data_IF_511459141166
#
_entry.id   IF_511459141166
#
_cell.length_a   1.000
_cell.length_b   1.000
_cell.length_c   1.000
_cell.angle_alpha   90.00
_cell.angle_beta   90.00
_cell.angle_gamma   90.00
#
_symmetry.space_group_name_H-M   'P 1'
#
loop_
_entity.id
_entity.type
_entity.pdbx_description
1 polymer ?
#
# COMPACT_ATOMS: atom_id res chain seq x y z
N UNK A 1 52.65 -18.61 34.28
CA UNK A 1 51.81 -18.49 32.91
C UNK A 1 50.20 -18.19 33.41
N UNK A 2 49.78 -16.61 32.83
CA UNK A 2 48.77 -16.21 33.40
C UNK A 2 47.89 -15.59 32.07
N UNK A 3 47.13 -16.48 31.77
CA UNK A 3 46.34 -16.64 30.73
C UNK A 3 44.74 -15.66 30.94
N UNK A 4 44.95 -14.57 30.31
CA UNK A 4 43.86 -13.37 29.86
C UNK A 4 42.69 -14.15 29.11
N UNK A 5 41.52 -14.13 29.94
CA UNK A 5 40.19 -14.30 29.09
C UNK A 5 39.89 -13.09 28.77
N UNK A 6 39.72 -13.18 27.60
CA UNK A 6 39.03 -12.06 26.87
C UNK A 6 37.75 -12.50 26.20
N UNK A 7 36.83 -11.33 27.32
CA UNK A 7 35.48 -11.37 26.35
C UNK A 7 35.32 -10.36 25.87
N UNK A 8 34.50 -10.53 24.78
CA UNK A 8 34.01 -9.50 23.67
C UNK A 8 32.75 -9.39 24.00
N UNK A 9 32.51 -7.89 24.49
CA UNK A 9 30.72 -7.67 24.70
C UNK A 9 30.42 -7.12 23.32
N UNK A 10 30.52 -8.32 22.17
CA UNK A 10 29.55 -7.48 21.29
C UNK A 10 28.17 -7.27 21.34
N UNK A 11 27.69 -6.31 21.77
CA UNK A 11 26.62 -5.59 21.78
C UNK A 11 26.21 -5.58 20.68
N UNK A 12 24.94 -6.27 20.51
CA UNK A 12 24.17 -5.99 19.03
C UNK A 12 23.22 -4.81 19.71
N UNK A 13 23.66 -3.68 18.46
CA UNK A 13 22.82 -2.81 18.67
C UNK A 13 21.84 -2.90 18.29
N UNK A 14 20.63 -2.87 18.50
CA UNK A 14 19.66 -3.18 18.09
C UNK A 14 19.06 -1.70 17.30
N UNK A 15 19.36 -1.93 16.49
CA UNK A 15 18.87 -0.55 15.24
C UNK A 15 17.78 0.12 15.25
N UNK A 16 17.27 0.53 16.39
CA UNK A 16 16.08 1.51 16.66
C UNK A 16 15.59 2.23 15.20
N UNK A 17 15.00 1.96 14.53
CA UNK A 17 14.37 2.52 13.36
C UNK A 17 14.04 3.55 13.33
N UNK A 18 14.88 4.76 13.01
CA UNK A 18 14.88 5.99 13.42
C UNK A 18 13.21 6.27 12.28
N UNK A 19 12.12 7.19 13.30
CA UNK A 19 11.51 7.59 12.70
C UNK A 19 11.22 8.32 11.44
N UNK A 20 11.07 8.45 9.88
CA UNK A 20 11.94 9.44 9.69
C UNK A 20 10.25 9.87 9.32
N UNK A 21 9.98 11.18 10.08
CA UNK A 21 9.00 12.11 9.37
C UNK A 21 8.82 12.11 7.76
N UNK A 22 7.65 12.21 7.10
CA UNK A 22 8.02 12.19 5.75
C UNK A 22 7.67 13.99 5.44
N UNK A 23 8.22 14.12 4.24
CA UNK A 23 8.87 15.88 3.84
C UNK A 23 7.05 16.04 3.91
N UNK A 24 7.11 17.54 4.42
CA UNK A 24 5.86 18.67 4.02
C UNK A 24 5.91 18.49 2.52
N UNK A 25 6.96 19.05 1.71
CA UNK A 25 6.65 18.50 0.46
C UNK A 25 6.25 18.01 -0.51
N UNK A 26 6.50 16.83 0.18
CA UNK A 26 5.95 15.61 -0.24
C UNK A 26 4.58 15.15 0.20
N UNK A 27 4.08 15.65 1.25
CA UNK A 27 2.84 15.53 1.86
C UNK A 27 2.01 16.81 1.03
N UNK A 28 2.18 17.55 0.71
CA UNK A 28 1.83 19.22 0.05
C UNK A 28 1.99 18.69 -1.13
N UNK A 29 2.66 18.09 -2.13
CA UNK A 29 2.71 17.33 -3.37
C UNK A 29 1.43 16.45 -3.91
N UNK A 30 1.21 15.48 -2.87
CA UNK A 30 0.23 14.81 -2.75
C UNK A 30 -0.47 14.63 -2.43
N UNK A 31 -1.08 15.75 -1.59
CA UNK A 31 -2.51 16.21 -1.55
C UNK A 31 -3.42 17.43 -1.78
N UNK A 32 -2.47 17.93 -3.19
CA UNK A 32 -2.99 19.06 -3.64
C UNK A 32 -3.10 18.44 -5.20
N UNK A 33 -2.74 17.29 -5.19
CA UNK A 33 -2.60 16.96 -6.67
C UNK A 33 -4.29 16.46 -7.43
N UNK A 34 -4.80 16.33 -8.27
CA UNK A 34 -6.03 15.89 -8.54
C UNK A 34 -6.53 14.66 -8.55
N UNK A 35 -7.49 14.70 -8.16
CA UNK A 35 -8.83 14.07 -7.65
C UNK A 35 -9.64 13.59 -9.19
N UNK A 36 -10.06 12.04 -9.05
CA UNK A 36 -10.88 11.83 -9.91
C UNK A 36 -12.36 11.06 -8.97
N UNK A 37 -13.76 11.50 -9.38
CA UNK A 37 -15.14 10.69 -8.70
C UNK A 37 -15.51 10.44 -9.82
N UNK A 38 -15.70 8.58 -9.82
CA UNK A 38 -16.45 7.82 -10.68
C UNK A 38 -17.68 6.95 -9.88
N UNK A 39 -18.93 7.37 -10.54
CA UNK A 39 -20.17 6.44 -9.99
C UNK A 39 -20.42 5.50 -10.78
N UNK A 40 -21.47 5.10 -9.80
CA UNK A 40 -22.04 3.54 -10.52
C UNK A 40 -21.41 2.81 -12.06
N UNK A 41 -20.03 2.72 -11.38
CA UNK A 41 -19.18 2.10 -12.38
C UNK A 41 -18.92 0.51 -12.30
N UNK A 42 -18.68 -0.85 -13.07
CA UNK A 42 -18.54 -1.63 -12.86
C UNK A 42 -17.49 -2.28 -13.20
N UNK A 43 -16.53 -2.79 -11.72
CA UNK A 43 -15.64 -3.12 -11.32
C UNK A 43 -15.28 -4.50 -11.82
N UNK A 44 -14.09 -5.04 -11.94
CA UNK A 44 -13.81 -6.34 -12.74
C UNK A 44 -12.86 -6.98 -11.45
N UNK A 45 -12.66 -7.58 -10.61
CA UNK A 45 -12.15 -8.05 -9.65
C UNK A 45 -11.06 -9.06 -10.03
N UNK A 46 -9.68 -8.85 -9.46
CA UNK A 46 -8.80 -10.25 -9.83
C UNK A 46 -7.80 -10.21 -8.52
N UNK A 47 -6.84 -11.07 -8.97
CA UNK A 47 -5.35 -11.09 -8.06
C UNK A 47 -4.43 -11.19 -8.81
N UNK A 48 -3.71 -9.89 -8.56
CA UNK A 48 -1.87 -10.29 -8.71
C UNK A 48 -0.96 -10.86 -7.86
N UNK A 49 -0.43 -11.81 -7.79
CA UNK A 49 0.57 -12.77 -6.72
C UNK A 49 -0.38 -12.35 -5.67
N UNK A 50 0.04 -11.94 -4.23
CA UNK A 50 -0.44 -11.71 -3.41
C UNK A 50 -1.85 -10.37 -2.90
N UNK A 51 -1.75 -9.72 -4.08
CA UNK A 51 -2.37 -8.50 -3.84
C UNK A 51 -3.69 -8.76 -4.77
N UNK A 52 -5.09 -8.26 -3.91
CA UNK A 52 -5.92 -8.07 -4.83
C UNK A 52 -6.11 -6.67 -5.67
N UNK A 53 -6.63 -6.27 -7.05
CA UNK A 53 -7.24 -5.04 -7.46
C UNK A 53 -8.79 -5.56 -7.85
N UNK A 54 -9.34 -4.04 -8.12
CA UNK A 54 -10.35 -4.36 -8.99
C UNK A 54 -10.13 -2.88 -10.08
N UNK A 55 -10.57 -3.37 -11.39
CA UNK A 55 -10.49 -2.59 -12.34
C UNK A 55 -11.75 -1.99 -13.11
N UNK A 56 -11.54 -0.81 -14.20
CA UNK A 56 -12.65 -0.48 -14.62
C UNK A 56 -11.89 0.48 -15.79
N UNK A 57 -13.38 0.70 -16.64
CA UNK A 57 -12.96 1.30 -17.93
C UNK A 57 -13.96 3.03 -17.67
N UNK A 58 -13.58 4.15 -17.63
CA UNK A 58 -14.46 4.91 -17.50
C UNK A 58 -14.16 6.16 -18.41
N UNK A 59 -15.11 6.35 -19.63
CA UNK A 59 -14.48 7.09 -20.69
C UNK A 59 -13.00 7.10 -21.62
N UNK A 60 -13.53 5.37 -21.78
CA UNK A 60 -12.00 5.26 -22.83
C UNK A 60 -10.33 4.76 -21.82
N UNK A 61 -10.80 5.63 -20.26
CA UNK A 61 -9.58 5.48 -19.19
C UNK A 61 -9.86 4.30 -18.36
N UNK A 62 -8.29 3.46 -18.57
CA UNK A 62 -8.37 2.11 -17.93
C UNK A 62 -8.40 2.34 -16.02
N UNK A 63 -9.11 1.93 -14.70
CA UNK A 63 -8.34 2.49 -13.74
C UNK A 63 -8.47 1.34 -13.03
N UNK A 64 -7.36 1.25 -12.29
CA UNK A 64 -6.87 0.06 -11.46
C UNK A 64 -6.67 0.20 -9.83
N UNK A 65 -7.44 -0.13 -9.25
CA UNK A 65 -7.19 0.34 -7.63
C UNK A 65 -7.30 -1.03 -6.97
N UNK A 66 -6.35 -1.06 -6.20
CA UNK A 66 -5.65 -1.46 -5.25
C UNK A 66 -6.47 -1.78 -3.80
N UNK A 67 -6.91 -3.09 -3.59
CA UNK A 67 -8.24 -3.39 -2.27
C UNK A 67 -7.00 -3.80 -1.40
N UNK A 68 -6.97 -2.95 -0.32
CA UNK A 68 -6.81 -3.17 0.86
C UNK A 68 -7.22 -2.80 2.51
N UNK A 69 -6.95 -3.25 3.29
CA UNK A 69 -7.80 -3.46 4.73
C UNK A 69 -8.77 -4.25 4.35
N UNK A 70 -9.97 -3.83 5.28
CA UNK A 70 -11.36 -4.61 4.97
C UNK A 70 -12.02 -4.56 2.85
N UNK A 71 -11.41 -4.03 2.29
CA UNK A 71 -11.81 -4.01 0.69
C UNK A 71 -11.54 -5.23 0.13
N UNK A 72 -10.33 -6.09 0.94
CA UNK A 72 -9.74 -7.22 0.20
C UNK A 72 -10.71 -8.24 0.09
N UNK A 73 -11.34 -8.53 1.17
CA UNK A 73 -12.77 -9.07 0.73
C UNK A 73 -14.47 -8.87 0.82
N UNK A 74 -14.21 -7.55 0.62
CA UNK A 74 -15.31 -6.66 0.18
C UNK A 74 -15.73 -7.17 -1.20
N UNK A 75 -14.96 -6.79 -2.04
CA UNK A 75 -15.11 -7.14 -3.96
C UNK A 75 -14.34 -8.40 -3.95
N UNK A 76 -15.01 -9.09 -3.46
CA UNK A 76 -14.18 -11.11 -4.15
C UNK A 76 -15.32 -11.45 -5.20
N UNK A 77 -16.26 -10.72 -5.72
CA UNK A 77 -16.63 -11.20 -6.96
C UNK A 77 -15.47 -10.54 -8.15
N UNK A 78 -16.23 -11.78 -9.12
CA UNK A 78 -14.96 -11.79 -10.85
C UNK A 78 -15.72 -10.15 -11.06
N UNK A 79 -17.26 -9.83 -10.82
CA UNK A 79 -18.07 -8.51 -11.83
C UNK A 79 -18.22 -7.92 -10.09
N UNK A 80 -18.26 -6.93 -10.18
CA UNK A 80 -18.99 -5.55 -9.00
C UNK A 80 -19.39 -4.63 -9.63
N UNK A 81 -20.87 -4.64 -9.58
CA UNK A 81 -21.31 -3.35 -10.06
C UNK A 81 -21.63 -2.68 -9.17
N UNK A 82 -22.25 -1.30 -9.45
CA UNK A 82 -22.96 -0.24 -8.70
C UNK A 82 -21.78 0.75 -7.40
N UNK A 83 -20.34 0.45 -8.15
CA UNK A 83 -19.19 1.22 -7.25
C UNK A 83 -19.40 2.78 -7.77
N UNK A 84 -18.89 3.03 -6.52
CA UNK A 84 -18.45 4.51 -6.62
C UNK A 84 -16.68 4.54 -6.25
N UNK A 85 -15.91 5.33 -6.64
CA UNK A 85 -14.94 5.45 -6.70
C UNK A 85 -14.48 6.85 -6.81
#
# INVERSE_FOLDING_TARGET
LATGVITSNTQSVQAKTEVKQQSEADLKLYYSGPSFEYKKVTGYGFIEGKDRFIDFIYNGQYNKISLVGSDKDKYNEEVNPDIDV
#
